data_IF_209839689066
#
_entry.id   IF_209839689066
#
_cell.length_a   1.000
_cell.length_b   1.000
_cell.length_c   1.000
_cell.angle_alpha   90.00
_cell.angle_beta   90.00
_cell.angle_gamma   90.00
#
_symmetry.space_group_name_H-M   'P 1'
#
loop_
_entity.id
_entity.type
_entity.pdbx_description
1 polymer ?
#
# COMPACT_ATOMS: atom_id res chain seq x y z
N UNK A 1 -2.88 5.83 14.28
CA UNK A 1 -4.05 4.24 14.74
C UNK A 1 -5.25 4.56 14.48
N UNK A 2 -5.74 5.85 13.83
CA UNK A 2 -7.13 5.41 12.84
C UNK A 2 -7.39 4.35 11.67
N UNK A 3 -6.39 4.26 10.91
CA UNK A 3 -5.88 3.38 9.64
C UNK A 3 -6.09 2.36 10.07
N UNK A 4 -5.53 1.82 10.99
CA UNK A 4 -5.24 0.38 11.18
C UNK A 4 -6.24 -0.58 11.39
N UNK A 5 -7.30 0.67 12.64
CA UNK A 5 -8.48 -0.34 13.08
C UNK A 5 -9.27 -0.21 11.85
N UNK A 6 -9.47 0.69 11.31
CA UNK A 6 -9.93 0.34 10.40
C UNK A 6 -9.86 0.09 9.17
N UNK A 7 -9.19 -0.68 8.62
CA UNK A 7 -7.94 -1.98 7.78
C UNK A 7 -8.99 -3.41 8.73
N UNK A 8 -8.53 -3.20 10.29
CA UNK A 8 -9.32 -4.65 10.87
C UNK A 8 -10.99 -4.80 11.19
N UNK A 9 -11.50 -3.49 11.27
CA UNK A 9 -12.81 -3.28 11.16
C UNK A 9 -13.33 -3.68 9.55
N UNK A 10 -13.03 -3.46 8.51
CA UNK A 10 -13.14 -3.80 7.15
C UNK A 10 -13.25 -5.25 7.44
N UNK A 11 -12.33 -6.11 8.10
CA UNK A 11 -12.11 -7.55 7.93
C UNK A 11 -10.69 -7.83 7.64
N UNK A 12 -9.56 -7.16 7.28
CA UNK A 12 -8.84 -7.71 6.69
C UNK A 12 -7.74 -7.90 8.07
N UNK A 13 -7.49 -9.12 8.27
CA UNK A 13 -6.55 -9.85 9.68
C UNK A 13 -5.07 -9.45 9.12
N UNK A 14 -4.79 -9.76 7.60
CA UNK A 14 -3.49 -10.06 7.05
C UNK A 14 -3.12 -8.52 6.99
N UNK A 15 -3.34 -8.10 7.43
CA UNK A 15 -2.64 -6.72 7.29
C UNK A 15 -1.41 -6.32 8.16
N UNK A 16 -0.30 -6.23 7.54
CA UNK A 16 1.05 -6.12 7.59
C UNK A 16 1.32 -4.39 8.34
N UNK A 17 1.78 -4.16 9.37
CA UNK A 17 2.07 -3.26 9.75
C UNK A 17 3.95 -2.56 9.73
N UNK A 18 4.52 -1.58 9.36
CA UNK A 18 6.06 -1.33 9.05
C UNK A 18 6.21 -1.94 8.18
N UNK A 19 5.74 -2.41 7.03
CA UNK A 19 6.24 -3.37 5.83
C UNK A 19 7.28 -2.97 5.44
N UNK A 20 8.71 -3.73 5.18
CA UNK A 20 9.77 -3.39 4.27
C UNK A 20 9.85 -3.68 3.35
N UNK A 21 10.21 -2.73 2.62
CA UNK A 21 10.73 -2.61 0.88
C UNK A 21 11.49 -2.20 0.84
N UNK A 22 12.51 -3.30 0.08
CA UNK A 22 13.86 -3.46 -0.97
C UNK A 22 13.62 -2.87 -2.13
N UNK A 23 14.37 -1.88 -2.48
CA UNK A 23 14.63 -1.24 -3.82
C UNK A 23 15.69 -0.47 -4.25
N UNK A 24 16.14 -0.93 -5.08
CA UNK A 24 17.64 -0.07 -5.77
C UNK A 24 18.40 -0.36 -4.62
N UNK A 25 18.70 -1.08 -3.86
CA UNK A 25 19.95 -1.00 -2.40
C UNK A 25 19.36 -0.39 -1.09
N UNK A 26 18.32 -0.07 -1.32
CA UNK A 26 17.61 1.19 -0.28
C UNK A 26 16.82 0.16 0.28
N UNK A 27 16.37 0.56 1.54
CA UNK A 27 15.21 0.22 2.59
C UNK A 27 14.24 1.56 3.00
N UNK A 28 13.30 1.20 2.70
CA UNK A 28 11.70 2.12 3.02
C UNK A 28 10.62 1.33 3.95
N UNK A 29 10.01 1.97 4.99
CA UNK A 29 9.15 1.12 5.29
C UNK A 29 7.91 1.89 4.73
N UNK A 30 6.97 1.34 4.67
CA UNK A 30 5.34 1.41 4.78
C UNK A 30 4.64 1.49 6.14
N UNK A 31 3.65 2.33 5.82
CA UNK A 31 2.88 2.26 7.19
C UNK A 31 2.04 1.01 7.52
N UNK A 32 1.27 1.00 6.17
CA UNK A 32 0.56 -0.60 6.62
C UNK A 32 0.93 -1.02 5.00
N UNK A 33 0.72 -2.50 4.47
CA UNK A 33 0.47 -2.83 3.48
C UNK A 33 -0.37 -4.44 3.67
N UNK A 34 -1.11 -4.58 2.64
CA UNK A 34 -1.97 -5.93 2.50
C UNK A 34 -1.25 -6.85 1.08
N UNK A 35 -1.08 -8.02 1.32
CA UNK A 35 -1.12 -9.20 0.21
C UNK A 35 -1.56 -8.77 -0.94
N UNK A 36 -1.41 -8.90 -2.06
CA UNK A 36 -1.83 -9.18 -3.21
C UNK A 36 -1.83 -9.99 -4.31
N UNK A 37 -1.63 -11.36 -3.31
CA UNK A 37 -0.99 -12.45 -4.70
C UNK A 37 0.74 -12.66 -4.61
N UNK A 38 0.84 -13.24 -6.09
CA UNK A 38 2.45 -13.47 -6.26
C UNK A 38 2.58 -12.25 -7.30
N UNK A 39 4.39 -12.24 -7.68
CA UNK A 39 5.11 -11.64 -8.53
C UNK A 39 5.27 -12.89 -9.41
N UNK A 40 5.75 -12.42 -10.80
CA UNK A 40 6.29 -13.62 -11.88
C UNK A 40 7.56 -14.31 -11.09
N UNK A 41 8.07 -14.03 -10.14
CA UNK A 41 9.12 -14.66 -9.44
C UNK A 41 8.94 -15.44 -8.53
N UNK A 42 7.13 -15.57 -7.69
CA UNK A 42 6.67 -16.10 -6.76
C UNK A 42 7.31 -15.22 -5.62
N UNK A 43 7.34 -14.15 -5.49
CA UNK A 43 7.58 -13.19 -4.44
C UNK A 43 6.32 -12.37 -4.43
N UNK A 44 6.03 -12.31 -3.05
CA UNK A 44 4.61 -11.74 -2.85
C UNK A 44 4.33 -10.05 -3.37
N UNK A 45 3.39 -10.01 -4.21
CA UNK A 45 3.00 -8.83 -4.03
C UNK A 45 2.35 -8.04 -2.93
N UNK A 46 2.57 -6.45 -3.14
CA UNK A 46 1.36 -5.72 -2.46
C UNK A 46 0.68 -4.62 -2.59
N UNK A 47 -0.12 -4.19 -1.71
CA UNK A 47 -0.87 -3.42 -2.11
C UNK A 47 -0.35 -2.22 -1.07
N UNK A 48 0.66 -1.16 -0.86
CA UNK A 48 1.30 -0.50 0.60
C UNK A 48 -0.09 0.23 0.83
N UNK A 49 0.06 0.96 2.31
CA UNK A 49 -1.08 1.96 2.40
C UNK A 49 -0.72 2.72 3.02
N UNK A 50 -0.08 4.28 2.76
CA UNK A 50 1.05 5.08 3.68
C UNK A 50 -0.35 6.01 4.20
N UNK A 51 -0.02 7.05 5.40
CA UNK A 51 -1.06 8.54 6.04
C UNK A 51 0.14 9.33 6.04
N UNK A 52 -0.57 10.00 4.75
CA UNK A 52 0.23 11.26 5.13
C UNK A 52 -0.83 12.21 5.81
N UNK A 53 -0.16 12.55 7.39
CA UNK A 53 -0.69 13.44 8.04
C UNK A 53 -0.50 14.71 7.48
N UNK A 54 -1.67 16.01 7.95
CA UNK A 54 -1.74 16.97 7.54
C UNK A 54 -0.18 18.02 7.80
N UNK A 55 0.98 17.67 9.19
CA UNK A 55 1.84 18.03 9.60
C UNK A 55 3.06 17.60 8.49
N UNK A 56 2.91 16.97 7.96
CA UNK A 56 3.82 17.71 6.44
C UNK A 56 3.73 18.69 5.30
N UNK A 57 2.49 19.06 5.47
CA UNK A 57 1.93 20.24 4.40
C UNK A 57 1.82 21.69 5.06
N UNK A 58 1.29 21.57 6.14
CA UNK A 58 1.37 22.41 7.14
C UNK A 58 2.58 23.22 8.01
N UNK A 59 3.00 24.48 7.52
CA UNK A 59 4.19 25.17 8.49
C UNK A 59 5.45 24.77 8.35
N UNK A 60 6.33 25.27 7.76
CA UNK A 60 7.84 25.50 7.54
C UNK A 60 8.73 24.48 6.73
N UNK A 61 9.05 24.83 5.85
CA UNK A 61 10.23 24.50 4.97
C UNK A 61 10.63 22.92 4.94
N UNK A 62 9.51 22.06 4.05
CA UNK A 62 9.76 20.51 4.16
C UNK A 62 11.04 21.10 3.40
N UNK A 63 11.96 20.41 3.64
CA UNK A 63 13.32 20.54 2.57
C UNK A 63 12.46 19.76 1.09
N UNK A 64 12.87 20.36 -0.16
CA UNK A 64 12.62 19.34 -1.40
C UNK A 64 13.46 17.90 -1.15
N UNK A 65 14.22 17.70 -0.54
CA UNK A 65 14.95 16.28 0.00
C UNK A 65 13.71 15.27 0.46
N UNK A 66 12.86 15.88 1.24
CA UNK A 66 11.74 14.97 1.93
C UNK A 66 11.13 14.42 0.77
N UNK A 67 10.60 15.37 -0.02
CA UNK A 67 9.52 15.00 -0.99
C UNK A 67 10.55 14.29 -2.20
N UNK A 68 11.49 14.25 -2.14
CA UNK A 68 12.22 13.69 -3.48
C UNK A 68 12.49 12.15 -2.59
N UNK A 69 12.38 12.12 -1.53
CA UNK A 69 12.93 10.67 -0.69
C UNK A 69 11.15 10.10 -0.77
N UNK A 70 10.46 11.07 -0.17
CA UNK A 70 9.36 10.28 -0.95
C UNK A 70 8.64 9.48 -2.18
N UNK A 71 8.96 10.85 -3.22
CA UNK A 71 8.99 9.89 -4.38
C UNK A 71 9.76 8.50 -4.99
N UNK A 72 10.73 8.94 -4.29
CA UNK A 72 11.35 8.04 -4.91
C UNK A 72 11.23 6.28 -4.52
N UNK A 73 10.61 6.43 -3.56
CA UNK A 73 10.04 5.53 -2.40
C UNK A 73 9.02 5.03 -2.90
N UNK A 74 7.84 6.00 -3.52
CA UNK A 74 6.97 5.59 -4.57
C UNK A 74 7.28 4.94 -6.13
N UNK A 75 8.11 5.70 -6.45
CA UNK A 75 9.04 5.09 -7.62
C UNK A 75 9.47 3.52 -7.93
N UNK A 76 9.80 3.34 -6.63
CA UNK A 76 10.63 1.86 -6.02
C UNK A 76 9.70 0.75 -5.91
N UNK A 77 8.05 1.25 -5.04
CA UNK A 77 7.01 0.58 -4.72
C UNK A 77 6.53 0.11 -6.23
N UNK A 78 6.55 0.99 -6.85
CA UNK A 78 5.54 0.63 -8.10
C UNK A 78 6.95 -0.22 -9.35
N UNK A 79 8.07 -0.03 -9.13
CA UNK A 79 8.88 -0.52 -10.11
C UNK A 79 9.20 -2.29 -9.63
N UNK A 80 8.49 -2.40 -8.65
CA UNK A 80 8.50 -3.77 -8.01
C UNK A 80 6.99 -4.76 -8.48
N UNK A 81 6.02 -3.52 -9.16
CA UNK A 81 4.87 -3.74 -9.95
C UNK A 81 3.91 -4.23 -8.48
N UNK A 82 3.91 -3.52 -6.95
CA UNK A 82 3.32 -3.46 -6.43
C UNK A 82 2.46 -1.82 -6.76
N UNK A 83 1.62 -2.02 -5.89
CA UNK A 83 0.41 -0.82 -5.30
C UNK A 83 0.43 0.04 -4.55
N UNK A 84 0.51 1.36 -4.58
CA UNK A 84 0.27 2.23 -3.44
C UNK A 84 -1.10 3.23 -3.43
N UNK A 85 -1.64 3.07 -2.22
CA UNK A 85 -2.56 3.94 -1.33
C UNK A 85 -2.30 5.27 -0.74
N UNK A 86 -2.57 6.69 -1.09
CA UNK A 86 -2.07 7.38 0.24
C UNK A 86 -3.23 7.49 0.88
N UNK A 87 -3.41 7.71 2.26
CA UNK A 87 -4.28 8.11 2.69
C UNK A 87 -4.17 9.18 4.08
N UNK A 88 -4.76 10.60 3.64
CA UNK A 88 -4.75 11.53 4.04
C UNK A 88 -5.71 11.84 5.36
N UNK A 89 -5.53 13.02 6.30
CA UNK A 89 -6.32 13.09 6.98
C UNK A 89 -7.91 13.39 7.07
N UNK A 90 -8.21 14.04 5.81
CA UNK A 90 -9.69 14.45 5.11
C UNK A 90 -9.99 13.20 4.37
N UNK A 91 -9.24 11.86 3.79
CA UNK A 91 -9.39 10.92 3.48
C UNK A 91 -10.31 10.21 4.83
N UNK A 92 -9.41 10.23 5.62
CA UNK A 92 -9.99 9.40 7.02
C UNK A 92 -11.64 9.93 7.35
N UNK A 93 -12.18 11.21 6.87
CA UNK A 93 -14.01 11.63 7.08
C UNK A 93 -14.37 10.63 6.30
N UNK A 94 -14.05 9.75 5.27
CA UNK A 94 -14.85 8.84 4.79
C UNK A 94 -14.43 7.64 4.31
N UNK A 95 -14.50 6.55 5.70
CA UNK A 95 -13.80 5.24 5.75
C UNK A 95 -14.31 4.54 4.78
N UNK A 96 -14.97 4.48 4.11
CA UNK A 96 -15.86 3.69 2.96
C UNK A 96 -14.85 4.34 1.61
N UNK A 97 -14.65 5.08 1.50
CA UNK A 97 -13.70 6.00 0.12
C UNK A 97 -12.93 5.34 0.53
N UNK A 98 -11.72 5.37 1.79
CA UNK A 98 -10.75 4.78 1.88
C UNK A 98 -10.52 2.83 1.53
N UNK A 99 -11.83 2.57 2.10
CA UNK A 99 -11.48 0.95 1.98
C UNK A 99 -12.16 0.69 0.16
N UNK A 100 -12.65 1.70 -0.66
CA UNK A 100 -12.96 1.62 -1.76
C UNK A 100 -11.50 1.45 -2.69
N UNK A 101 -11.09 2.69 -2.16
CA UNK A 101 -9.25 2.88 -2.96
C UNK A 101 -8.70 1.64 -3.09
N UNK A 102 -8.41 1.02 -1.54
CA UNK A 102 -7.36 0.10 -1.07
C UNK A 102 -8.19 -1.46 -1.84
N UNK A 103 -9.31 -1.23 -1.87
CA UNK A 103 -10.12 -2.60 -2.65
C UNK A 103 -10.01 -2.13 -4.37
N UNK A 104 -9.78 -1.23 -4.96
CA UNK A 104 -9.31 -1.17 -5.90
C UNK A 104 -7.96 -1.35 -6.45
N UNK A 105 -7.01 -0.84 -5.56
CA UNK A 105 -5.59 -1.47 -5.59
C UNK A 105 -5.42 -3.30 -5.61
N UNK A 106 -6.31 -3.63 -4.62
CA UNK A 106 -5.52 -4.70 -4.66
C UNK A 106 -6.33 -5.21 -6.26
N UNK A 107 -5.24 -5.97 -6.50
CA UNK A 107 -5.73 -6.66 -7.88
C UNK A 107 -6.56 -7.96 -7.99
N UNK A 108 -8.24 -7.91 -8.34
CA UNK A 108 -8.78 -8.97 -8.52
C UNK A 108 -8.39 -10.46 -8.89
N UNK A 109 -8.38 -11.60 -7.19
CA UNK A 109 -7.41 -12.51 -8.29
C UNK A 109 -7.85 -13.18 -9.13
N UNK A 110 -6.69 -13.41 -9.78
CA UNK A 110 -6.83 -13.98 -11.46
C UNK A 110 -7.52 -15.09 -11.03
N UNK A 111 -8.77 -14.83 -11.70
CA UNK A 111 -10.14 -15.91 -11.77
C UNK A 111 -9.21 -17.37 -12.08
N UNK A 112 -9.04 -18.40 -11.29
CA UNK A 112 -8.56 -19.29 -11.16
C UNK A 112 -9.60 -20.07 -12.76
N UNK A 113 -9.01 -20.52 -13.72
CA UNK A 113 -9.41 -21.16 -14.70
C UNK A 113 -9.44 -22.44 -14.25
N UNK A 114 -11.14 -23.08 -14.24
CA UNK A 114 -11.12 -24.13 -14.22
C UNK A 114 -10.17 -25.13 -14.81
N UNK A 115 -9.40 -25.89 -14.36
CA UNK A 115 -8.47 -27.34 -14.65
C UNK A 115 -9.60 -27.86 -15.20
N UNK A 116 -9.58 -28.18 -16.10
CA UNK A 116 -10.41 -29.15 -17.04
C UNK A 116 -9.55 -30.37 -17.96
N UNK A 117 -9.30 -31.36 -17.28
CA UNK A 117 -8.37 -32.27 -17.46
C UNK A 117 -7.10 -33.29 -16.25
N UNK A 118 -7.97 -33.52 -15.48
CA UNK A 118 -7.26 -34.43 -14.58
C UNK A 118 -8.37 -35.91 -15.01
N UNK A 119 -7.96 -36.25 -15.53
CA UNK A 119 -8.04 -38.04 -16.20
C UNK A 119 -6.43 -38.82 -15.89
#
# INVERSE_FOLDING_TARGET
>A
MALLRLILVWGRRDVVAQQLVVANGRRYFTDLALPDGLRPDGSPRWVHIEYDGELKYGHGTQSVQVLLEERDRERAILALGDSMVRVTSTSLRSPEGVIADISSALIAPARLRPVTGLR
#
